data_IF_329766174474
#
_entry.id   IF_329766174474
#
_cell.length_a   1.000
_cell.length_b   1.000
_cell.length_c   1.000
_cell.angle_alpha   90.00
_cell.angle_beta   90.00
_cell.angle_gamma   90.00
#
_symmetry.space_group_name_H-M   'P 1'
#
loop_
_entity.id
_entity.type
_entity.pdbx_description
1 polymer ?
#
# COMPACT_ATOMS: atom_id res chain seq x y z
N UNK A 1 -10.01 11.92 4.55
CA UNK A 1 -8.79 11.20 5.08
C UNK A 1 -8.10 11.36 4.20
N UNK A 2 -6.73 11.22 4.09
CA UNK A 2 -5.91 10.88 2.84
C UNK A 2 -5.40 9.71 3.43
N UNK A 3 -4.90 8.91 2.30
CA UNK A 3 -4.94 6.98 3.13
C UNK A 3 -3.50 6.95 1.58
N UNK A 4 -2.43 6.36 2.53
CA UNK A 4 -0.95 5.98 1.90
C UNK A 4 -0.28 4.72 2.15
N UNK A 5 0.08 4.19 1.37
CA UNK A 5 0.63 2.42 1.45
C UNK A 5 1.81 3.39 1.03
N UNK A 6 3.19 2.41 1.70
CA UNK A 6 4.63 2.34 1.23
C UNK A 6 5.31 0.89 2.13
N UNK A 7 6.27 0.79 1.56
CA UNK A 7 7.00 -0.75 1.95
C UNK A 7 8.67 0.25 1.96
N UNK A 8 9.19 -0.54 3.42
CA UNK A 8 10.94 -0.44 3.33
C UNK A 8 11.72 -0.87 1.92
N UNK A 9 11.55 -1.94 1.70
CA UNK A 9 11.58 -2.82 0.80
C UNK A 9 10.59 -3.28 -0.33
N UNK A 10 9.85 -2.22 -1.45
CA UNK A 10 8.89 -2.78 -2.11
C UNK A 10 9.17 -3.39 -2.83
N UNK A 11 8.25 -4.89 -3.21
CA UNK A 11 8.56 -6.00 -4.15
C UNK A 11 8.21 -5.37 -5.70
N UNK A 12 8.48 -5.92 -7.05
CA UNK A 12 7.88 -5.23 -8.16
C UNK A 12 6.96 -5.45 -8.33
N UNK A 13 5.87 -5.61 -7.81
CA UNK A 13 4.40 -6.32 -8.46
C UNK A 13 3.48 -6.28 -7.07
N UNK A 14 1.90 -6.11 -7.14
CA UNK A 14 1.27 -6.00 -6.04
C UNK A 14 1.75 -7.88 -5.42
N UNK A 15 1.35 -8.49 -4.34
CA UNK A 15 0.80 -9.65 -4.30
C UNK A 15 -0.37 -10.33 -4.97
N UNK A 16 -0.47 -11.10 -5.69
CA UNK A 16 -1.46 -11.65 -6.57
C UNK A 16 -2.59 -12.38 -5.16
N UNK A 17 -2.82 -12.79 -4.52
CA UNK A 17 -3.09 -13.45 -3.21
C UNK A 17 -3.94 -12.36 -2.28
N UNK A 18 -3.38 -11.18 -2.15
CA UNK A 18 -3.83 -9.73 -1.62
C UNK A 18 -4.90 -8.82 -2.96
N UNK A 19 -4.89 -9.36 -3.89
CA UNK A 19 -5.62 -8.76 -4.66
C UNK A 19 -7.07 -9.95 -4.73
N UNK A 20 -6.84 -10.78 -4.76
CA UNK A 20 -7.89 -12.17 -5.12
C UNK A 20 -8.52 -11.74 -3.54
N UNK A 21 -7.63 -11.61 -2.44
CA UNK A 21 -8.58 -11.59 -1.49
C UNK A 21 -9.60 -10.17 -1.42
N UNK A 22 -9.01 -9.10 -1.27
CA UNK A 22 -9.60 -7.66 -2.08
C UNK A 22 -10.67 -7.90 -3.04
N UNK A 23 -10.75 -8.63 -3.94
CA UNK A 23 -11.87 -8.86 -4.99
C UNK A 23 -12.87 -9.47 -4.81
N UNK A 24 -12.38 -10.32 -3.50
CA UNK A 24 -14.07 -10.99 -2.70
C UNK A 24 -14.66 -10.06 -1.94
N UNK A 25 -14.00 -8.61 -1.80
CA UNK A 25 -15.27 -7.53 -1.38
C UNK A 25 -15.41 -6.48 -2.14
N UNK A 26 -15.07 -7.10 -3.66
CA UNK A 26 -15.25 -5.73 -4.90
C UNK A 26 -14.05 -4.66 -4.64
N UNK A 27 -13.34 -5.09 -4.03
CA UNK A 27 -12.11 -4.19 -4.68
C UNK A 27 -10.95 -4.14 -5.28
N UNK A 28 -10.68 -3.52 -6.09
CA UNK A 28 -9.53 -3.67 -7.31
C UNK A 28 -8.44 -2.86 -6.89
N UNK A 29 -7.30 -3.64 -6.56
CA UNK A 29 -5.99 -3.07 -6.38
C UNK A 29 -4.88 -3.47 -7.39
N UNK A 30 -5.25 -3.98 -8.46
CA UNK A 30 -4.07 -4.74 -9.17
C UNK A 30 -3.81 -4.20 -10.00
N UNK A 31 -3.95 -2.74 -9.94
CA UNK A 31 -3.19 -1.47 -10.89
C UNK A 31 -2.48 -0.79 -9.81
N UNK A 32 -2.35 -1.12 -8.46
CA UNK A 32 -1.64 -0.35 -7.58
C UNK A 32 0.24 -0.76 -7.53
N UNK A 33 0.66 0.11 -7.65
CA UNK A 33 2.50 0.22 -7.37
C UNK A 33 3.08 -0.16 -6.08
N UNK A 34 4.19 -0.90 -5.75
CA UNK A 34 4.63 -0.98 -4.95
C UNK A 34 5.46 -0.18 -4.49
N UNK A 35 5.33 1.13 -3.47
CA UNK A 35 6.28 2.09 -3.28
C UNK A 35 7.08 2.27 -2.30
N UNK A 36 8.16 3.24 -2.40
CA UNK A 36 9.29 2.58 -1.47
C UNK A 36 8.46 3.70 -0.03
N UNK A 37 8.91 3.71 0.82
CA UNK A 37 8.82 4.62 1.84
C UNK A 37 9.81 5.62 2.37
N UNK A 38 9.02 7.20 1.99
CA UNK A 38 9.60 8.31 1.93
C UNK A 38 9.39 8.92 3.12
N UNK A 39 10.86 9.64 3.96
CA UNK A 39 10.69 10.79 4.97
C UNK A 39 9.60 11.50 5.00
N UNK A 40 9.57 12.10 3.39
CA UNK A 40 8.09 13.26 3.26
C UNK A 40 6.73 12.09 3.53
N UNK A 41 6.55 11.34 3.40
CA UNK A 41 5.17 10.80 3.72
C UNK A 41 4.45 10.55 4.91
N UNK A 42 5.79 10.35 6.37
CA UNK A 42 5.63 9.78 7.02
C UNK A 42 5.01 10.90 7.90
N UNK A 43 5.95 12.52 7.64
CA UNK A 43 5.85 13.88 7.98
C UNK A 43 4.83 14.07 7.71
N UNK A 44 4.08 13.92 7.35
CA UNK A 44 2.94 14.57 5.73
C UNK A 44 1.73 13.51 6.62
N UNK A 45 1.78 12.90 7.39
CA UNK A 45 0.92 11.75 7.78
C UNK A 45 0.48 11.95 9.35
N UNK A 46 -0.27 12.46 9.96
CA UNK A 46 -0.87 12.36 11.27
C UNK A 46 -0.79 11.06 12.06
N UNK A 47 -0.73 9.85 11.65
CA UNK A 47 -1.13 8.67 12.20
C UNK A 47 0.20 7.87 10.84
N UNK A 48 1.13 6.83 11.37
CA UNK A 48 1.43 5.87 10.58
C UNK A 48 1.37 4.19 11.11
N UNK A 49 0.99 3.28 10.30
CA UNK A 49 0.49 2.20 10.82
C UNK A 49 1.87 1.08 10.45
N UNK A 50 2.36 0.00 11.03
CA UNK A 50 3.21 -0.62 10.37
C UNK A 50 3.01 -1.68 10.70
N UNK A 51 2.87 -2.79 9.36
CA UNK A 51 2.47 -3.97 9.55
C UNK A 51 3.34 -4.88 8.91
#
# INVERSE_FOLDING_TARGET
IEVRSAGSQPADKVNPAAVEAMAELGIDMSAEIPKVLTTAAVKESDVVITM
#
